data_IF_123304993838
#
_entry.id   IF_123304993838
#
_cell.length_a   1.000
_cell.length_b   1.000
_cell.length_c   1.000
_cell.angle_alpha   90.00
_cell.angle_beta   90.00
_cell.angle_gamma   90.00
#
_symmetry.space_group_name_H-M   'P 1'
#
loop_
_entity.id
_entity.type
_entity.pdbx_description
1 polymer ?
#
# COMPACT_ATOMS: atom_id res chain seq x y z
N UNK A 1 26.06 6.73 -11.71
CA UNK A 1 25.67 5.96 -10.46
C UNK A 1 24.59 6.57 -9.13
N UNK A 2 25.00 7.59 -9.11
CA UNK A 2 23.76 8.57 -8.00
C UNK A 2 22.38 8.63 -8.66
N UNK A 3 22.16 8.76 -9.80
CA UNK A 3 20.75 8.99 -10.43
C UNK A 3 20.25 7.12 -9.97
N UNK A 4 21.06 6.09 -10.25
CA UNK A 4 20.28 4.83 -10.51
C UNK A 4 20.32 4.16 -8.99
N UNK A 5 21.45 4.47 -7.95
CA UNK A 5 21.26 4.20 -6.64
C UNK A 5 19.19 5.61 -5.94
N UNK A 6 19.58 6.76 -6.43
CA UNK A 6 18.00 6.89 -6.15
C UNK A 6 17.06 6.17 -6.89
N UNK A 7 17.05 5.99 -7.72
CA UNK A 7 15.60 5.01 -8.84
C UNK A 7 15.70 3.87 -8.05
N UNK A 8 16.65 3.18 -7.86
CA UNK A 8 16.68 1.73 -7.30
C UNK A 8 15.80 1.86 -5.70
N UNK A 9 16.39 3.19 -5.04
CA UNK A 9 15.23 3.77 -3.91
C UNK A 9 13.59 3.60 -3.54
N UNK A 10 13.83 4.83 -4.76
CA UNK A 10 12.35 5.11 -4.97
C UNK A 10 11.23 3.97 -5.26
N UNK A 11 12.16 2.86 -6.17
CA UNK A 11 11.03 2.09 -6.38
C UNK A 11 10.95 0.76 -5.50
N UNK A 12 12.27 -0.03 -4.80
CA UNK A 12 12.02 -0.30 -3.12
C UNK A 12 10.76 0.50 -2.28
N UNK A 13 11.12 1.50 -2.30
CA UNK A 13 10.17 2.09 -1.25
C UNK A 13 8.66 2.34 -1.70
N UNK A 14 8.52 2.28 -3.30
CA UNK A 14 7.04 2.37 -3.97
C UNK A 14 6.27 0.57 -3.50
N UNK A 15 7.50 -0.30 -3.67
CA UNK A 15 7.00 -1.59 -3.74
C UNK A 15 6.81 -2.08 -2.25
N UNK A 16 7.52 -1.54 -1.48
CA UNK A 16 7.09 -1.18 -0.12
C UNK A 16 5.80 -0.97 1.16
N UNK A 17 5.80 0.56 0.33
CA UNK A 17 4.33 0.93 0.33
C UNK A 17 3.25 -0.07 0.24
N UNK A 18 3.46 -0.31 -1.40
CA UNK A 18 2.03 -1.18 -1.86
C UNK A 18 2.12 -1.86 -0.92
N UNK A 19 3.22 -2.88 -0.21
CA UNK A 19 2.99 -3.88 0.20
C UNK A 19 2.71 -3.70 1.73
N UNK A 20 3.10 -2.32 2.48
CA UNK A 20 2.20 -2.24 3.50
C UNK A 20 0.74 -1.75 3.56
N UNK A 21 0.07 -1.03 2.34
CA UNK A 21 -1.17 -0.84 1.78
C UNK A 21 -1.47 -2.29 1.88
N UNK A 22 -1.14 -3.24 0.83
CA UNK A 22 -2.40 -4.46 1.25
C UNK A 22 -2.11 -5.01 2.58
N UNK A 23 -1.56 -5.00 3.45
CA UNK A 23 -1.43 -5.58 4.61
C UNK A 23 -2.40 -4.49 5.28
N UNK A 24 -2.45 -3.29 5.32
CA UNK A 24 -3.30 -2.65 6.39
C UNK A 24 -4.95 -3.09 5.79
N UNK A 25 -5.28 -3.06 4.27
CA UNK A 25 -6.40 -3.69 3.87
C UNK A 25 -6.50 -5.22 4.33
N UNK A 26 -5.83 -5.47 4.56
CA UNK A 26 -6.20 -7.28 4.97
C UNK A 26 -6.32 -7.37 6.37
N UNK A 27 -5.91 -6.32 7.49
CA UNK A 27 -5.96 -6.29 8.69
C UNK A 27 -7.00 -5.50 8.96
N UNK A 28 -7.41 -4.57 7.98
CA UNK A 28 -9.27 -3.75 8.04
C UNK A 28 -10.24 -4.80 7.55
N UNK A 29 -10.08 -5.68 6.99
CA UNK A 29 -11.51 -6.90 6.30
C UNK A 29 -10.88 -7.43 7.89
N UNK A 30 -10.41 -8.35 8.44
CA UNK A 30 -10.37 -9.06 9.71
C UNK A 30 -10.63 -8.38 10.69
N UNK A 31 -10.53 -6.61 11.22
CA UNK A 31 -11.48 -6.11 12.12
C UNK A 31 -12.83 -6.20 11.77
N UNK A 32 -13.17 -5.37 10.46
CA UNK A 32 -14.38 -5.77 10.27
C UNK A 32 -14.89 -7.01 10.14
N UNK A 33 -14.66 -7.65 9.98
CA UNK A 33 -15.53 -9.07 10.05
C UNK A 33 -15.56 -9.95 11.45
N UNK A 34 -14.46 -9.60 12.20
CA UNK A 34 -14.60 -9.83 13.53
C UNK A 34 -15.62 -9.18 14.42
N UNK A 35 -15.93 -8.04 14.05
CA UNK A 35 -17.05 -6.57 14.66
C UNK A 35 -18.62 -7.60 14.01
N UNK A 36 -18.39 -7.89 12.13
CA UNK A 36 -19.85 -8.45 12.34
C UNK A 36 -20.00 -9.78 13.11
N UNK A 37 -19.29 -10.73 13.33
CA UNK A 37 -19.12 -11.86 13.92
C UNK A 37 -19.77 -11.96 15.20
N UNK A 38 -19.48 -11.16 16.37
CA UNK A 38 -19.48 -11.16 17.34
C UNK A 38 -20.15 -10.20 18.33
N UNK A 39 -19.96 -8.98 17.97
CA UNK A 39 -20.59 -8.40 19.22
C UNK A 39 -21.74 -6.77 18.34
N UNK A 40 -22.43 -6.57 18.39
CA UNK A 40 -23.45 -5.41 17.72
C UNK A 40 -23.24 -4.09 18.66
N UNK A 41 -22.23 -4.29 19.31
CA UNK A 41 -22.35 -3.00 20.31
C UNK A 41 -20.24 -2.88 19.71
N UNK A 42 -19.37 -3.22 19.39
CA UNK A 42 -18.51 -3.22 18.77
C UNK A 42 -18.42 -2.30 17.68
N UNK A 43 -19.39 -1.05 17.09
CA UNK A 43 -18.53 -0.12 16.25
C UNK A 43 -17.56 0.80 16.35
N UNK A 44 -16.96 1.13 17.24
CA UNK A 44 -15.86 1.53 17.05
C UNK A 44 -14.48 0.42 16.60
N UNK A 45 -14.64 -0.70 16.49
CA UNK A 45 -13.89 -1.77 16.05
C UNK A 45 -14.07 -1.31 14.46
N UNK A 46 -15.44 -1.16 13.94
CA UNK A 46 -15.35 -0.87 12.38
C UNK A 46 -15.03 0.37 12.15
N UNK A 47 -15.17 1.03 13.05
CA UNK A 47 -14.86 2.59 12.55
C UNK A 47 -12.96 2.88 12.17
N UNK A 48 -12.40 1.78 13.53
CA UNK A 48 -10.98 1.63 13.44
C UNK A 48 -10.16 1.07 11.88
N UNK A 49 -11.16 0.20 11.40
CA UNK A 49 -11.14 -0.72 10.72
C UNK A 49 -11.21 -0.05 9.50
N UNK A 50 -12.39 0.63 9.16
CA UNK A 50 -12.34 1.68 8.23
C UNK A 50 -11.64 2.69 7.84
N UNK A 51 -11.16 2.93 8.82
CA UNK A 51 -9.72 4.05 8.83
C UNK A 51 -8.58 3.18 8.56
N UNK A 52 -8.06 2.09 9.20
CA UNK A 52 -6.73 1.27 8.56
C UNK A 52 -6.85 0.75 7.41
N UNK A 53 -8.56 0.51 6.53
CA UNK A 53 -8.82 0.12 5.26
C UNK A 53 -8.28 1.21 3.85
N UNK A 54 -8.66 2.76 4.44
CA UNK A 54 -8.72 3.96 3.94
C UNK A 54 -7.42 4.51 4.10
N UNK A 55 -6.53 3.99 5.30
CA UNK A 55 -4.86 4.52 5.31
C UNK A 55 -3.82 3.54 3.91
N UNK A 56 -4.86 2.81 4.21
CA UNK A 56 -4.09 0.97 3.47
C UNK A 56 -4.21 1.55 1.85
N UNK A 57 -5.38 1.33 1.30
CA UNK A 57 -5.97 1.97 0.38
C UNK A 57 -4.91 3.28 -0.53
N UNK A 58 -4.69 4.44 0.64
CA UNK A 58 -3.89 5.72 0.18
C UNK A 58 -2.64 5.20 0.37
N UNK A 59 -1.73 4.63 0.78
CA UNK A 59 -0.27 3.99 0.80
C UNK A 59 -0.24 3.13 -0.79
N UNK A 60 -1.42 1.91 -0.80
CA UNK A 60 -1.34 1.58 -1.87
C UNK A 60 -1.29 2.50 -3.26
N UNK A 61 -2.34 3.29 -3.24
CA UNK A 61 -2.31 3.86 -4.60
C UNK A 61 -1.06 5.11 -4.78
N UNK A 62 -0.12 5.60 -3.45
CA UNK A 62 0.70 6.40 -3.73
C UNK A 62 1.96 5.31 -4.22
N UNK A 63 2.33 4.63 -3.74
CA UNK A 63 2.74 3.18 -4.11
C UNK A 63 2.93 2.74 -5.30
N UNK A 64 1.66 2.53 -6.05
CA UNK A 64 1.59 2.30 -7.17
C UNK A 64 1.62 3.25 -8.34
N UNK A 65 1.02 4.54 -8.22
CA UNK A 65 1.38 5.60 -8.78
C UNK A 65 2.68 6.01 -8.65
N UNK A 66 3.76 5.82 -7.56
CA UNK A 66 5.17 6.17 -7.93
C UNK A 66 5.75 4.95 -8.52
N UNK A 67 5.19 4.12 -8.65
CA UNK A 67 6.04 2.70 -9.10
C UNK A 67 5.78 2.62 -10.76
N UNK A 68 4.11 3.01 -10.85
CA UNK A 68 3.94 3.28 -12.34
C UNK A 68 4.53 4.07 -13.11
N UNK A 69 4.69 5.16 -12.52
CA UNK A 69 4.80 6.74 -12.92
C UNK A 69 6.97 6.31 -13.11
N UNK A 70 7.16 5.48 -12.56
CA UNK A 70 8.42 4.96 -13.05
C UNK A 70 9.13 4.23 -14.11
N UNK A 71 7.99 3.20 -14.27
CA UNK A 71 7.61 2.29 -15.68
C UNK A 71 7.94 3.36 -16.61
N UNK A 72 6.57 4.04 -16.40
CA UNK A 72 6.10 4.91 -17.77
C UNK A 72 7.14 6.33 -18.64
N UNK A 73 8.00 6.55 -17.29
CA UNK A 73 9.31 7.03 -17.52
C UNK A 73 10.69 6.73 -18.01
N UNK A 74 10.62 5.24 -17.97
CA UNK A 74 11.47 4.14 -17.82
C UNK A 74 11.66 3.38 -18.25
N UNK A 75 10.62 3.12 -19.30
CA UNK A 75 10.18 2.35 -20.86
C UNK A 75 11.29 2.07 -21.65
N UNK A 76 12.14 2.80 -21.79
CA UNK A 76 13.46 2.80 -22.65
C UNK A 76 14.44 2.28 -21.80
N UNK A 77 14.74 1.95 -20.27
CA UNK A 77 15.46 1.88 -19.22
C UNK A 77 14.92 0.87 -18.15
N UNK A 78 14.51 -0.22 -18.97
CA UNK A 78 14.75 -1.29 -18.14
C UNK A 78 15.81 -1.70 -17.71
N UNK A 79 17.08 -1.83 -16.88
CA UNK A 79 18.11 -1.70 -16.07
C UNK A 79 18.36 -3.30 -17.14
N UNK A 80 18.96 -3.76 -18.01
CA UNK A 80 19.69 -5.08 -18.56
C UNK A 80 21.01 -4.75 -17.03
N UNK A 81 21.44 -5.96 -16.92
CA UNK A 81 22.46 -6.33 -15.97
C UNK A 81 23.54 -6.16 -16.54
#
# INVERSE_FOLDING_TARGET
MLNWVLNSGNWGIGLLLAAVGIGLIGVALIDIFKSVKGDPKNWPGVIIGLLIGLFGGFFLIVGATGFINIFKSKSNEIPRA
#
